data_IF_456594519135
#
_entry.id   IF_456594519135
#
_cell.length_a   1.000
_cell.length_b   1.000
_cell.length_c   1.000
_cell.angle_alpha   90.00
_cell.angle_beta   90.00
_cell.angle_gamma   90.00
#
_symmetry.space_group_name_H-M   'P 1'
#
loop_
_entity.id
_entity.type
_entity.pdbx_description
1 polymer ?
#
# COMPACT_ATOMS: atom_id res chain seq x y z
N UNK A 1 -22.94 -0.92 12.97
CA UNK A 1 -21.60 -0.61 11.97
C UNK A 1 -21.82 -0.19 11.09
N UNK A 2 -20.80 1.16 10.77
CA UNK A 2 -20.94 1.65 9.64
C UNK A 2 -20.05 1.06 8.55
N UNK A 3 -19.76 0.57 7.57
CA UNK A 3 -18.91 0.04 6.55
C UNK A 3 -18.66 0.75 5.32
N UNK A 4 -17.33 1.00 5.37
CA UNK A 4 -17.07 1.89 4.40
C UNK A 4 -15.97 1.37 3.27
N UNK A 5 -16.97 0.69 2.19
CA UNK A 5 -16.35 0.19 1.02
C UNK A 5 -15.31 1.15 0.09
N UNK A 6 -14.19 0.98 -0.22
CA UNK A 6 -13.84 1.91 -1.06
C UNK A 6 -13.25 0.86 -2.41
N UNK A 7 -14.17 0.61 -3.41
CA UNK A 7 -13.60 -0.04 -4.78
C UNK A 7 -13.66 1.03 -5.54
N UNK A 8 -11.78 0.97 -5.71
CA UNK A 8 -11.20 1.71 -6.99
C UNK A 8 -11.04 1.06 -7.98
N UNK A 9 -11.38 1.26 -8.92
CA UNK A 9 -10.80 0.34 -10.28
C UNK A 9 -10.42 1.37 -11.36
N UNK A 10 -9.39 1.94 -11.08
CA UNK A 10 -8.40 2.73 -12.20
C UNK A 10 -7.24 2.68 -12.01
N UNK A 11 -6.53 2.68 -13.35
CA UNK A 11 -4.98 2.73 -13.08
C UNK A 11 -4.75 4.39 -13.10
N UNK A 12 -4.00 4.35 -12.24
CA UNK A 12 -3.34 5.11 -11.43
C UNK A 12 -2.33 5.19 -11.67
N UNK A 13 -1.25 5.91 -12.41
CA UNK A 13 -0.17 6.27 -13.55
C UNK A 13 0.94 6.54 -12.51
N UNK A 14 0.49 7.47 -11.32
CA UNK A 14 1.40 7.73 -10.41
C UNK A 14 0.54 8.22 -9.14
N UNK A 15 0.45 7.51 -8.15
CA UNK A 15 -0.34 7.81 -6.43
C UNK A 15 -0.48 6.51 -5.99
N UNK A 16 -0.43 6.73 -4.57
CA UNK A 16 -0.71 5.20 -3.90
C UNK A 16 -2.75 6.21 -3.28
N UNK A 17 -2.81 4.46 -3.37
CA UNK A 17 -4.50 4.61 -3.05
C UNK A 17 -4.19 4.04 -1.65
N UNK A 18 -4.80 5.26 -0.64
CA UNK A 18 -4.63 5.60 0.06
C UNK A 18 -6.41 5.40 0.88
N UNK A 19 -6.43 4.23 1.70
CA UNK A 19 -7.72 3.31 2.44
C UNK A 19 -7.68 4.29 3.78
N UNK A 20 -8.84 4.68 4.71
CA UNK A 20 -8.42 5.34 6.25
C UNK A 20 -9.85 5.21 6.92
N UNK A 21 -10.17 4.36 7.87
CA UNK A 21 -10.99 4.05 9.02
C UNK A 21 -10.57 4.45 9.92
N UNK A 22 -11.38 4.93 10.70
CA UNK A 22 -11.60 4.89 12.52
C UNK A 22 -13.05 4.17 13.29
N UNK A 23 -12.81 3.12 13.95
CA UNK A 23 -14.03 2.58 14.76
C UNK A 23 -15.10 1.80 13.66
N UNK A 24 -14.32 1.58 12.32
CA UNK A 24 -15.35 0.98 11.06
C UNK A 24 -14.46 0.05 10.26
N UNK A 25 -14.84 -0.69 9.91
CA UNK A 25 -14.41 -1.68 9.16
C UNK A 25 -13.82 -1.51 7.70
N UNK A 26 -12.80 -1.58 7.76
CA UNK A 26 -11.75 -1.26 5.81
C UNK A 26 -11.87 -2.75 5.00
N UNK A 27 -12.26 -2.57 4.22
CA UNK A 27 -12.18 -3.70 3.31
C UNK A 27 -11.98 -3.68 1.93
N UNK A 28 -10.40 -3.71 1.55
CA UNK A 28 -9.33 -3.11 0.32
C UNK A 28 -9.61 -4.48 -0.63
N UNK A 29 -10.34 -4.67 -1.69
CA UNK A 29 -10.32 -5.94 -2.39
C UNK A 29 -10.00 -5.30 -4.16
N UNK A 30 -9.11 -6.78 -4.65
CA UNK A 30 -9.47 -6.45 -6.19
C UNK A 30 -9.00 -5.33 -6.78
N UNK A 31 -8.34 -4.75 -6.13
CA UNK A 31 -8.21 -3.32 -6.83
C UNK A 31 -6.14 -3.72 -7.62
N UNK A 32 -5.83 -3.41 -8.94
CA UNK A 32 -5.06 -3.09 -9.29
C UNK A 32 -4.23 -2.10 -9.29
N UNK A 33 -3.20 -1.88 -8.88
CA UNK A 33 -2.37 -0.59 -9.07
C UNK A 33 -1.25 -0.92 -9.91
N UNK A 34 -0.30 -0.05 -10.74
CA UNK A 34 0.31 0.11 -11.60
C UNK A 34 1.35 1.44 -11.27
N UNK A 35 2.50 0.98 -10.62
CA UNK A 35 3.07 2.51 -10.18
C UNK A 35 4.79 2.31 -11.24
N UNK A 36 5.50 2.73 -11.80
CA UNK A 36 6.09 3.58 -12.61
C UNK A 36 7.20 4.67 -12.24
N UNK A 37 8.17 4.80 -11.47
CA UNK A 37 9.21 5.43 -10.96
C UNK A 37 10.42 5.38 -11.92
N UNK A 38 10.87 7.09 -12.31
CA UNK A 38 12.02 6.71 -13.07
C UNK A 38 12.76 8.44 -12.37
N UNK A 39 14.19 8.04 -12.28
CA UNK A 39 15.04 9.28 -11.60
C UNK A 39 14.48 10.00 -10.30
N UNK A 40 13.32 9.14 -9.50
CA UNK A 40 12.14 9.85 -8.97
C UNK A 40 13.54 9.70 -7.71
N UNK A 41 12.74 11.32 -6.66
CA UNK A 41 12.89 11.20 -5.00
C UNK A 41 11.53 10.82 -4.46
N UNK A 42 11.51 10.31 -3.41
CA UNK A 42 10.98 9.48 -2.54
C UNK A 42 11.04 9.80 -1.12
N UNK A 43 10.34 10.28 -0.42
CA UNK A 43 10.17 10.69 1.06
C UNK A 43 9.17 10.47 2.03
N UNK A 44 8.86 9.62 3.01
CA UNK A 44 8.07 10.07 3.81
C UNK A 44 6.98 9.46 3.08
N UNK A 45 6.75 8.76 2.22
CA UNK A 45 5.49 8.18 1.14
C UNK A 45 5.51 6.84 1.03
N UNK A 46 4.57 6.66 0.07
CA UNK A 46 4.29 5.06 -0.04
C UNK A 46 4.09 5.12 -1.46
N UNK A 47 4.62 3.94 -2.29
CA UNK A 47 4.11 3.55 -3.39
C UNK A 47 3.15 1.81 -3.83
N UNK A 48 2.08 2.42 -4.37
CA UNK A 48 1.56 1.31 -4.43
C UNK A 48 -0.05 0.90 -3.71
N UNK A 49 -0.18 0.60 -2.71
CA UNK A 49 -1.14 0.82 -1.69
C UNK A 49 -0.93 0.69 -1.04
N UNK A 50 -1.62 2.03 0.28
CA UNK A 50 -1.67 2.10 1.63
C UNK A 50 -2.79 1.84 2.35
N UNK A 51 -2.99 1.38 3.45
CA UNK A 51 -4.02 1.38 4.20
C UNK A 51 -3.78 1.20 5.48
N UNK A 52 -4.74 2.41 6.09
CA UNK A 52 -4.77 3.08 7.84
C UNK A 52 -5.72 2.87 8.32
N UNK A 53 -5.57 2.55 9.49
CA UNK A 53 -7.06 2.01 10.53
C UNK A 53 -6.93 2.01 11.85
N UNK A 54 -7.62 2.37 12.74
CA UNK A 54 -7.86 2.29 14.14
C UNK A 54 -8.60 1.47 14.61
N UNK A 55 -9.24 0.77 15.66
CA UNK A 55 -10.06 0.51 16.05
C UNK A 55 -10.80 -0.44 15.18
N UNK A 56 -10.19 -1.28 14.24
CA UNK A 56 -11.16 -1.55 13.33
C UNK A 56 -10.82 -3.11 12.73
N UNK A 57 -11.50 -3.42 12.08
CA UNK A 57 -11.34 -4.50 11.24
C UNK A 57 -10.98 -4.36 9.94
N UNK A 58 -9.60 -4.82 9.46
CA UNK A 58 -9.32 -4.55 8.07
C UNK A 58 -9.26 -5.93 7.44
N UNK A 59 -9.62 -6.02 6.37
CA UNK A 59 -9.75 -7.34 5.29
C UNK A 59 -8.67 -6.05 3.82
N UNK A 60 -7.49 -6.67 3.77
CA UNK A 60 -7.12 -6.58 2.14
C UNK A 60 -6.92 -7.75 1.61
N UNK A 61 -7.56 -7.96 0.47
CA UNK A 61 -7.43 -9.35 -0.48
C UNK A 61 -7.70 -9.64 -1.93
N UNK A 62 -6.98 -10.06 -2.44
CA UNK A 62 -6.99 -10.12 -4.19
C UNK A 62 -6.52 -8.63 -5.45
N UNK A 63 -5.80 -7.65 -3.75
CA UNK A 63 -4.94 -6.72 -4.38
C UNK A 63 -3.64 -7.34 -5.22
N UNK A 64 -3.74 -6.53 -6.46
CA UNK A 64 -2.17 -6.49 -7.62
C UNK A 64 -1.40 -5.42 -7.28
N UNK A 65 -0.18 -5.54 -6.86
CA UNK A 65 0.62 -4.03 -6.77
C UNK A 65 1.51 -4.80 -7.65
N UNK A 66 1.81 -3.62 -8.79
CA UNK A 66 3.09 -3.97 -9.70
C UNK A 66 3.66 -2.29 -9.35
N UNK A 67 5.00 -2.64 -8.96
CA UNK A 67 6.04 -0.99 -8.90
C UNK A 67 7.18 -1.64 -9.93
N UNK A 68 7.34 -0.41 -10.79
CA UNK A 68 8.78 -0.56 -11.59
C UNK A 68 9.48 1.12 -10.44
N UNK A 69 10.75 0.58 -10.53
CA UNK A 69 11.37 1.78 -9.62
C UNK A 69 12.57 1.38 -10.35
N UNK A 70 13.07 2.70 -11.24
CA UNK A 70 14.23 2.77 -11.56
C UNK A 70 15.06 4.04 -11.12
N UNK A 71 16.09 3.73 -11.01
CA UNK A 71 17.40 5.12 -10.83
C UNK A 71 17.16 5.99 -9.91
N UNK A 72 16.01 5.88 -8.70
CA UNK A 72 15.33 6.38 -7.73
C UNK A 72 15.85 6.33 -6.29
N UNK A 73 15.61 7.31 -5.48
CA UNK A 73 16.15 7.50 -4.27
C UNK A 73 14.74 6.90 -3.37
N UNK A 74 14.70 6.67 -2.76
CA UNK A 74 13.51 6.09 -1.53
C UNK A 74 13.97 5.90 -0.50
N UNK A 75 13.17 7.32 0.32
CA UNK A 75 13.60 7.00 2.00
C UNK A 75 12.38 7.30 2.47
N UNK A 76 12.49 6.41 4.10
CA UNK A 76 11.28 6.33 5.29
C UNK A 76 10.31 5.80 4.85
N UNK A 77 9.98 4.97 3.27
CA UNK A 77 8.83 4.74 2.79
C UNK A 77 8.66 3.22 2.39
N UNK A 78 7.46 3.52 1.74
CA UNK A 78 7.19 1.87 1.24
C UNK A 78 6.64 1.95 0.12
N UNK A 79 7.02 0.37 -0.53
CA UNK A 79 6.96 0.34 -2.08
C UNK A 79 6.30 -0.81 -2.21
N UNK A 80 4.90 -1.01 -2.87
CA UNK A 80 3.85 -2.12 -2.25
C UNK A 80 3.08 -1.82 -1.75
N UNK A 81 2.32 -2.68 -0.87
CA UNK A 81 1.38 -2.32 -0.03
C UNK A 81 1.86 -2.04 1.55
N UNK A 82 1.21 -1.37 2.10
CA UNK A 82 1.43 -0.76 3.43
C UNK A 82 -0.23 -0.98 4.18
N UNK A 83 0.01 -1.84 5.37
CA UNK A 83 -0.82 -1.60 6.40
C UNK A 83 -0.18 -1.34 8.01
N UNK A 84 -1.25 0.06 8.06
CA UNK A 84 -0.92 0.53 9.33
C UNK A 84 -1.97 0.53 10.32
N UNK A 85 -2.61 -0.35 10.99
CA UNK A 85 -3.86 -0.72 11.70
C UNK A 85 -3.38 -0.69 13.38
N UNK A 86 -3.76 0.33 13.94
CA UNK A 86 -3.93 0.48 15.48
C UNK A 86 -5.15 -0.10 16.20
N UNK A 87 -4.88 -0.89 17.25
CA UNK A 87 -5.86 -1.88 18.01
C UNK A 87 -6.96 -2.60 16.89
N UNK A 88 -6.37 -2.94 15.97
CA UNK A 88 -7.08 -3.25 14.99
C UNK A 88 -6.81 -5.28 14.59
N UNK A 89 -7.90 -5.43 14.10
CA UNK A 89 -7.80 -7.02 13.38
C UNK A 89 -7.33 -6.59 12.10
N UNK A 90 -5.84 -7.77 11.86
CA UNK A 90 -5.83 -7.53 9.68
C UNK A 90 -5.64 -8.90 9.29
N UNK A 91 -6.43 -8.54 8.14
CA UNK A 91 -6.48 -9.53 7.34
C UNK A 91 -5.96 -9.57 6.06
N UNK A 92 -4.61 -9.74 5.58
CA UNK A 92 -4.07 -9.38 4.48
C UNK A 92 -4.09 -10.63 3.46
N UNK A 93 -4.66 -11.48 2.71
CA UNK A 93 -4.54 -12.64 2.08
C UNK A 93 -4.79 -12.25 0.19
N UNK A 94 -4.36 -13.15 0.00
CA UNK A 94 -4.35 -13.06 -1.77
C UNK A 94 -3.88 -12.21 -2.30
N UNK A 95 -2.86 -11.31 -1.84
CA UNK A 95 -2.17 -10.04 -2.78
C UNK A 95 -1.33 -10.11 -3.34
N UNK A 96 -1.12 -9.74 -4.58
CA UNK A 96 0.17 -10.00 -4.97
C UNK A 96 1.02 -8.39 -5.45
N UNK A 97 2.16 -8.46 -4.87
CA UNK A 97 2.79 -7.49 -4.70
C UNK A 97 4.32 -7.53 -5.55
N UNK A 98 4.57 -7.35 -6.84
CA UNK A 98 5.01 -7.37 -7.96
C UNK A 98 6.24 -6.21 -7.93
N UNK A 99 7.46 -5.91 -6.99
CA UNK A 99 8.32 -4.72 -7.20
C UNK A 99 9.73 -5.02 -8.15
N UNK A 100 9.94 -4.02 -9.29
CA UNK A 100 11.09 -4.45 -9.71
C UNK A 100 11.69 -2.97 -9.25
N UNK A 101 12.92 -2.88 -8.26
CA UNK A 101 13.50 -1.71 -8.50
C UNK A 101 14.83 -1.98 -8.63
N UNK A 102 15.25 -1.66 -9.84
CA UNK A 102 16.83 -1.42 -10.71
C UNK A 102 17.26 0.33 -10.26
N UNK A 103 18.12 -0.15 -10.25
CA UNK A 103 19.98 1.21 -10.09
C UNK A 103 19.32 2.02 -8.76
N UNK A 104 18.21 1.89 -7.69
CA UNK A 104 17.78 2.50 -6.66
C UNK A 104 18.29 2.71 -5.53
N UNK A 105 18.56 3.06 -4.09
CA UNK A 105 18.75 3.03 -3.23
C UNK A 105 17.40 3.87 -2.51
N UNK A 106 17.06 2.43 -2.16
CA UNK A 106 16.33 2.48 -0.76
C UNK A 106 16.92 2.15 0.45
N UNK A 107 16.56 3.13 1.42
CA UNK A 107 17.01 3.08 2.89
C UNK A 107 15.58 3.46 3.79
N UNK A 108 15.56 2.68 4.74
CA UNK A 108 14.72 3.27 5.90
C UNK A 108 13.45 2.65 5.45
N UNK A 109 12.87 1.69 4.10
CA UNK A 109 11.69 1.33 3.66
C UNK A 109 11.15 0.25 3.60
N UNK A 110 10.14 -0.45 3.13
CA UNK A 110 9.77 -1.34 2.94
C UNK A 110 9.58 -1.33 1.41
N UNK A 111 9.90 -2.68 1.06
CA UNK A 111 9.43 -3.07 -0.37
C UNK A 111 8.50 -4.57 -0.24
N UNK A 112 7.39 -4.98 -1.00
CA UNK A 112 6.82 -5.37 -1.06
C UNK A 112 5.17 -5.78 0.16
N UNK A 113 4.65 -5.97 1.00
CA UNK A 113 3.78 -6.02 1.92
C UNK A 113 4.25 -6.18 3.35
N UNK A 114 4.05 -4.77 4.27
CA UNK A 114 4.15 -4.43 5.45
C UNK A 114 2.67 -4.38 5.36
N UNK A 115 2.95 -4.95 7.06
CA UNK A 115 1.55 -4.94 7.96
C UNK A 115 2.04 -4.80 9.46
N UNK A 116 2.07 -3.46 10.01
CA UNK A 116 1.90 -3.15 11.14
C UNK A 116 0.75 -3.21 12.07
N UNK A 117 0.36 -4.06 12.59
CA UNK A 117 -0.66 -4.05 13.54
C UNK A 117 -0.19 -4.31 15.44
N UNK A 118 -0.67 -3.68 16.11
CA UNK A 118 -0.59 -3.32 17.36
C UNK A 118 -1.97 -3.22 17.94
#
# INVERSE_FOLDING_TARGET
MKKLTLTLAGLLVVGTISAMAAGSDVKVEKNINLNLLNEAKVENSSIGQKVKAANSEVESSGNINLNLVDKSNIKNSSVGMKVDAKDSKVKANDNINLNLVEKSDVTDSSVGLSVEAE
#
